data_IF_016904432349
#
_entry.id   IF_016904432349
#
_cell.length_a   1.000
_cell.length_b   1.000
_cell.length_c   1.000
_cell.angle_alpha   90.00
_cell.angle_beta   90.00
_cell.angle_gamma   90.00
#
_symmetry.space_group_name_H-M   'P 1'
#
loop_
_entity.id
_entity.type
_entity.pdbx_description
1 polymer ?
#
# COMPACT_ATOMS: atom_id res chain seq x y z
N UNK A 1 -1.52 -20.56 -5.22
CA UNK A 1 -0.09 -19.96 -4.97
C UNK A 1 -0.89 -18.44 -4.65
N UNK A 2 -1.03 -18.03 -3.08
CA UNK A 2 -1.76 -17.57 -2.93
C UNK A 2 -0.51 -16.38 -1.74
N UNK A 3 0.59 -16.47 -1.87
CA UNK A 3 1.19 -15.51 -1.19
C UNK A 3 2.45 -15.69 -1.84
N UNK A 4 2.79 -14.07 -1.50
CA UNK A 4 4.05 -12.92 -1.88
C UNK A 4 4.75 -13.00 -0.61
N UNK A 5 6.28 -13.21 -0.96
CA UNK A 5 7.30 -12.21 -0.40
C UNK A 5 7.70 -10.58 -0.98
N UNK A 6 7.13 -9.59 0.40
CA UNK A 6 7.39 -8.08 -0.49
C UNK A 6 8.58 -7.78 0.68
N UNK A 7 9.86 -7.30 0.53
CA UNK A 7 10.64 -6.69 1.38
C UNK A 7 10.82 -8.07 2.65
N UNK A 8 10.59 -9.13 2.66
CA UNK A 8 10.97 -10.15 3.87
C UNK A 8 9.38 -10.33 4.43
N UNK A 9 8.02 -9.45 3.95
CA UNK A 9 7.02 -9.78 4.82
C UNK A 9 6.28 -11.09 3.49
N UNK A 10 5.76 -11.91 4.07
CA UNK A 10 4.83 -12.90 3.68
C UNK A 10 3.29 -12.21 3.77
N UNK A 11 3.23 -11.49 2.14
CA UNK A 11 1.83 -10.85 1.86
C UNK A 11 0.90 -12.32 1.50
N UNK A 12 -0.29 -12.11 1.27
CA UNK A 12 -1.40 -12.56 1.23
C UNK A 12 -1.84 -12.16 -0.55
N UNK A 13 -2.11 -12.62 -1.17
CA UNK A 13 -2.65 -12.44 -2.86
C UNK A 13 -4.18 -12.27 -2.97
N UNK A 14 -4.56 -11.33 -3.09
CA UNK A 14 -6.18 -11.16 -2.65
C UNK A 14 -6.59 -11.00 -4.19
N UNK A 15 -6.37 -9.98 -5.18
CA UNK A 15 -6.16 -10.34 -6.39
C UNK A 15 -5.39 -10.11 -7.16
N UNK A 16 -5.31 -10.97 -8.70
CA UNK A 16 -4.41 -9.98 -9.67
C UNK A 16 -5.51 -9.65 -10.73
N UNK A 17 -5.04 -8.35 -11.53
CA UNK A 17 -5.76 -8.01 -12.26
C UNK A 17 -5.96 -8.99 -13.34
N UNK A 18 -6.98 -9.34 -14.43
CA UNK A 18 -7.40 -10.39 -15.23
C UNK A 18 -6.38 -10.11 -16.28
N UNK A 19 -5.52 -9.11 -16.74
CA UNK A 19 -4.33 -8.86 -17.73
C UNK A 19 -2.92 -8.85 -17.04
N UNK A 20 -3.02 -9.59 -15.83
CA UNK A 20 -1.94 -9.41 -14.76
C UNK A 20 -1.28 -8.35 -14.70
N UNK A 21 -1.65 -6.70 -15.06
CA UNK A 21 -0.83 -5.50 -15.02
C UNK A 21 -0.57 -5.17 -13.07
N UNK A 22 -1.54 -5.87 -12.55
CA UNK A 22 -1.52 -4.92 -10.91
C UNK A 22 -1.52 -6.71 -10.44
N UNK A 23 -1.80 -6.51 -8.93
CA UNK A 23 -1.23 -7.34 -7.57
C UNK A 23 -1.30 -6.91 -6.58
N UNK A 24 -3.30 -7.19 -6.49
CA UNK A 24 -3.39 -6.73 -4.47
C UNK A 24 -2.95 -7.94 -3.95
N UNK A 25 -2.17 -7.07 -2.65
CA UNK A 25 -1.45 -7.87 -1.94
C UNK A 25 -1.58 -7.53 -0.53
N UNK A 26 -2.35 -8.29 0.68
CA UNK A 26 -2.43 -7.81 1.94
C UNK A 26 -0.92 -8.49 2.56
N UNK A 27 -1.02 -7.31 3.44
CA UNK A 27 0.91 -7.21 4.23
C UNK A 27 0.03 -7.88 5.36
N UNK A 28 -0.89 -6.83 5.97
CA UNK A 28 -1.29 -7.00 7.39
C UNK A 28 -2.89 -6.75 7.64
N UNK A 29 -3.56 -7.00 8.27
CA UNK A 29 -5.14 -6.11 8.45
C UNK A 29 -5.14 -4.80 8.16
N UNK A 30 -3.96 -3.67 8.00
CA UNK A 30 -4.07 -2.26 8.00
C UNK A 30 -3.84 -2.06 6.43
N UNK A 31 -2.83 -3.00 6.40
CA UNK A 31 -1.66 -2.62 5.17
C UNK A 31 -2.44 -3.14 4.39
N UNK A 32 -2.62 -3.25 2.73
CA UNK A 32 -2.27 -3.55 1.84
C UNK A 32 -1.82 -2.80 0.34
N UNK A 33 -0.64 -3.51 -0.13
CA UNK A 33 -0.31 -2.64 -1.36
C UNK A 33 -1.02 -3.79 -2.83
N UNK A 34 -0.81 -2.24 -4.23
CA UNK A 34 -0.76 -2.84 -5.11
C UNK A 34 0.22 -2.36 -5.69
N UNK A 35 1.13 -3.54 -5.83
CA UNK A 35 1.83 -3.74 -7.24
C UNK A 35 1.75 -4.24 -8.23
N UNK A 36 2.68 -3.30 -9.44
CA UNK A 36 2.70 -3.47 -10.36
C UNK A 36 3.88 -4.10 -11.10
N UNK A 37 4.01 -5.12 -12.39
CA UNK A 37 4.94 -5.71 -13.06
C UNK A 37 5.38 -5.06 -14.22
N UNK A 38 4.60 -3.59 -14.43
CA UNK A 38 4.58 -2.59 -15.32
C UNK A 38 4.81 -1.32 -15.62
N UNK A 39 5.60 -0.32 -15.94
CA UNK A 39 5.08 1.11 -15.80
C UNK A 39 4.37 1.86 -16.68
N UNK A 40 3.37 1.12 -17.25
CA UNK A 40 2.14 1.42 -18.09
C UNK A 40 1.30 2.25 -17.56
N UNK A 41 1.13 2.45 -16.54
CA UNK A 41 0.04 3.63 -15.46
C UNK A 41 1.33 4.71 -14.74
N UNK A 42 2.12 4.70 -15.09
CA UNK A 42 3.15 6.00 -14.56
C UNK A 42 3.15 5.86 -13.23
N UNK A 43 2.89 5.34 -12.39
CA UNK A 43 3.22 4.76 -10.92
C UNK A 43 4.35 5.17 -10.78
N UNK A 44 4.90 6.18 -10.05
CA UNK A 44 6.40 6.00 -9.49
C UNK A 44 7.08 4.34 -8.99
N UNK A 45 8.17 4.69 -9.98
CA UNK A 45 8.91 3.65 -10.16
C UNK A 45 9.82 3.30 -8.61
N UNK A 46 9.94 2.12 -7.99
CA UNK A 46 10.78 2.36 -6.46
C UNK A 46 11.63 1.14 -6.95
N UNK A 47 12.72 1.83 -7.23
CA UNK A 47 14.46 1.57 -7.35
C UNK A 47 14.67 0.85 -6.27
N UNK A 48 14.99 -0.14 -6.33
CA UNK A 48 15.84 -0.61 -5.97
C UNK A 48 15.59 -2.44 -5.32
N UNK A 49 15.69 -3.34 -6.13
CA UNK A 49 15.49 -4.96 -5.73
C UNK A 49 15.00 -5.43 -4.66
N UNK A 50 14.31 -4.69 -3.90
CA UNK A 50 13.70 -5.82 -2.92
C UNK A 50 11.60 -5.93 -2.47
N UNK A 51 11.15 -5.40 -3.75
CA UNK A 51 9.51 -5.02 -3.16
C UNK A 51 9.05 -6.28 -4.11
N UNK A 52 9.74 -6.90 -5.03
CA UNK A 52 9.11 -7.78 -5.95
C UNK A 52 8.21 -7.34 -6.92
N UNK A 53 8.29 -5.93 -6.90
CA UNK A 53 7.40 -5.00 -8.01
C UNK A 53 8.24 -4.14 -8.74
N UNK A 54 7.95 -3.82 -9.72
CA UNK A 54 8.09 -2.45 -10.29
C UNK A 54 7.55 -0.95 -10.29
N UNK A 55 6.91 -1.14 -9.53
CA UNK A 55 5.60 -0.02 -8.89
C UNK A 55 4.79 -0.21 -8.41
N UNK A 56 4.62 0.24 -6.59
CA UNK A 56 3.58 -0.13 -5.85
C UNK A 56 3.01 1.26 -5.32
N UNK A 57 1.60 0.76 -4.93
CA UNK A 57 0.76 1.77 -4.01
C UNK A 57 0.11 1.20 -2.64
N UNK A 58 0.77 2.19 -1.66
CA UNK A 58 0.20 1.38 -0.31
C UNK A 58 -1.15 1.90 0.01
N UNK A 59 -1.96 1.19 0.84
CA UNK A 59 -3.08 1.80 0.74
C UNK A 59 -3.38 1.45 2.79
N UNK A 60 -3.56 2.39 3.44
CA UNK A 60 -3.36 2.13 5.19
C UNK A 60 -4.61 2.31 5.44
N UNK A 61 -4.93 1.26 6.17
CA UNK A 61 -6.87 1.43 6.74
C UNK A 61 -6.70 2.00 7.84
N UNK A 62 -7.60 3.01 8.45
CA UNK A 62 -8.14 3.57 9.39
C UNK A 62 -9.46 3.30 10.22
N UNK A 63 -9.29 3.67 11.32
CA UNK A 63 -10.21 2.85 12.39
C UNK A 63 -11.40 4.40 11.87
N UNK A 64 -11.06 5.32 12.37
CA UNK A 64 -11.98 6.88 11.90
C UNK A 64 -10.94 7.98 11.54
N UNK A 65 -11.62 8.78 10.93
CA UNK A 65 -11.01 10.31 10.91
C UNK A 65 -9.88 10.68 11.76
N UNK A 66 -10.09 10.43 12.46
CA UNK A 66 -8.63 11.12 13.72
C UNK A 66 -7.95 10.62 13.59
N UNK A 67 -7.66 9.49 13.08
CA UNK A 67 -6.10 8.66 12.67
C UNK A 67 -5.42 9.37 11.60
N UNK A 68 -5.73 10.19 10.80
CA UNK A 68 -5.50 10.68 9.78
C UNK A 68 -4.33 11.40 9.85
N UNK A 69 -4.51 12.72 10.64
CA UNK A 69 -3.26 13.25 10.70
C UNK A 69 -2.14 12.55 11.15
N UNK A 70 -2.01 11.78 12.23
CA UNK A 70 -0.96 11.04 12.82
C UNK A 70 -0.22 9.94 11.19
N UNK A 71 -0.98 9.97 11.00
CA UNK A 71 -1.15 9.03 9.51
C UNK A 71 -0.28 9.53 8.15
N UNK A 72 -0.82 11.18 8.10
CA UNK A 72 -0.23 11.91 7.15
C UNK A 72 1.20 12.39 7.45
N UNK A 73 1.17 12.69 8.79
CA UNK A 73 2.66 12.98 9.20
C UNK A 73 3.50 11.96 9.30
N UNK A 74 3.19 10.47 9.67
CA UNK A 74 4.20 9.74 9.40
C UNK A 74 4.83 9.58 8.08
N UNK A 75 3.76 9.34 6.52
CA UNK A 75 3.78 9.39 5.50
C UNK A 75 4.92 10.39 4.88
N UNK A 76 5.21 12.02 5.12
CA UNK A 76 5.65 12.72 5.05
C UNK A 76 7.19 12.51 5.61
N UNK A 77 7.26 12.06 6.51
CA UNK A 77 8.25 11.79 7.27
C UNK A 77 9.21 10.80 6.68
N UNK A 78 8.09 9.73 5.53
CA UNK A 78 9.09 8.14 5.36
C UNK A 78 8.89 8.33 3.67
N UNK A 79 9.28 9.11 3.03
CA UNK A 79 9.28 9.17 1.86
C UNK A 79 7.89 8.96 1.19
N UNK A 80 7.00 9.06 2.09
CA UNK A 80 5.70 8.99 1.07
C UNK A 80 5.10 10.31 0.99
N UNK A 81 3.71 10.57 -0.13
CA UNK A 81 3.35 11.31 -0.15
C UNK A 81 1.79 11.32 -1.02
N UNK A 82 0.87 12.30 -1.42
CA UNK A 82 -0.46 12.04 -1.33
C UNK A 82 -0.31 13.07 -3.01
N UNK A 83 -0.98 11.96 -3.76
CA UNK A 83 -1.02 12.58 -5.32
C UNK A 83 -2.60 13.43 -5.33
N UNK A 84 -3.17 14.45 -5.60
CA UNK A 84 -4.54 14.77 -5.36
C UNK A 84 -5.48 14.35 -4.28
N UNK A 85 -6.69 13.62 -4.46
CA UNK A 85 -7.34 13.12 -3.19
C UNK A 85 -6.92 12.52 -2.80
N UNK A 86 -6.01 11.47 -2.63
CA UNK A 86 -5.08 10.44 -1.95
C UNK A 86 -5.17 10.29 -0.86
N UNK A 87 -4.81 11.46 -0.26
CA UNK A 87 -4.68 11.74 1.03
C UNK A 87 -6.11 11.51 1.80
N UNK A 88 -7.19 11.58 1.28
CA UNK A 88 -8.68 12.30 1.58
C UNK A 88 -9.18 10.56 2.32
N UNK A 89 -9.00 10.53 3.55
CA UNK A 89 -10.21 9.39 4.24
C UNK A 89 -11.40 9.21 3.42
N UNK A 90 -11.54 7.61 2.85
CA UNK A 90 -12.64 7.03 1.99
C UNK A 90 -12.80 5.65 2.42
N UNK A 91 -14.07 5.44 2.24
CA UNK A 91 -14.18 3.77 2.70
C UNK A 91 -13.72 3.07 1.96
N UNK A 92 -13.23 2.17 2.75
CA UNK A 92 -12.06 0.87 2.28
C UNK A 92 -12.79 0.04 1.38
N UNK A 93 -11.79 0.05 0.11
CA UNK A 93 -11.79 -1.08 -0.91
C UNK A 93 -10.59 -1.92 -1.28
N UNK A 94 -9.63 -1.45 -0.61
CA UNK A 94 -8.20 -2.25 -0.41
C UNK A 94 -8.12 -2.91 0.50
N UNK A 95 -8.43 -2.27 1.78
CA UNK A 95 -7.85 -3.09 2.88
C UNK A 95 -9.01 -3.35 3.24
N UNK A 96 -9.74 -4.60 2.92
CA UNK A 96 -11.02 -5.26 3.99
C UNK A 96 -10.74 -5.71 4.78
N UNK A 97 -10.68 -5.08 6.13
CA UNK A 97 -10.72 -5.86 7.50
C UNK A 97 -11.80 -5.16 8.24
N UNK A 98 -12.80 -5.63 9.08
CA UNK A 98 -13.97 -5.19 9.51
C UNK A 98 -13.46 -4.03 10.61
N UNK A 99 -12.37 -4.16 10.87
CA UNK A 99 -11.76 -2.91 11.87
C UNK A 99 -11.42 -1.49 11.04
N UNK A 100 -11.11 -1.69 10.34
CA UNK A 100 -10.66 -0.46 9.06
C UNK A 100 -11.36 -0.24 8.24
N UNK A 101 -12.74 0.56 8.50
CA UNK A 101 -13.75 0.87 7.44
C UNK A 101 -13.29 2.17 6.65
N UNK A 102 -12.01 2.43 6.61
CA UNK A 102 -11.50 3.86 6.25
C UNK A 102 -9.87 3.39 5.66
N UNK A 103 -10.01 3.76 4.61
CA UNK A 103 -8.73 4.04 3.62
C UNK A 103 -8.29 5.28 3.33
N UNK A 104 -6.44 5.55 3.30
CA UNK A 104 -5.86 6.57 2.45
C UNK A 104 -5.12 6.00 1.63
N UNK A 105 -4.99 6.33 0.52
CA UNK A 105 -3.48 5.62 -0.69
C UNK A 105 -2.76 6.75 -0.34
N UNK A 106 -1.39 6.63 -0.60
CA UNK A 106 -0.15 6.56 -0.90
C UNK A 106 1.01 5.80 -1.67
N UNK A 107 1.73 7.19 -2.27
CA UNK A 107 2.49 6.79 -3.06
C UNK A 107 4.35 7.31 -2.47
N UNK A 108 4.69 6.80 -3.41
CA UNK A 108 6.35 7.33 -2.79
C UNK A 108 7.13 6.60 -1.77
N UNK A 109 6.34 5.59 -0.83
CA UNK A 109 7.02 4.87 -0.13
C UNK A 109 7.84 3.96 -0.76
N UNK A 110 8.72 3.45 -0.04
CA UNK A 110 9.68 2.67 -0.34
C UNK A 110 9.77 1.24 0.65
N UNK A 111 9.96 0.56 0.52
CA UNK A 111 9.53 -0.96 0.69
C UNK A 111 10.08 -1.33 2.79
N UNK A 112 10.71 -0.63 2.75
CA UNK A 112 11.63 -0.76 3.90
C UNK A 112 10.19 0.72 4.88
N UNK A 113 10.06 1.48 4.35
CA UNK A 113 8.87 2.16 5.05
C UNK A 113 7.25 1.44 5.17
N UNK A 114 6.90 0.63 4.64
CA UNK A 114 6.19 -0.20 4.34
C UNK A 114 6.16 -1.42 5.09
N UNK A 115 6.98 -1.85 5.50
CA UNK A 115 8.01 -2.69 6.13
C UNK A 115 7.95 -2.39 7.85
N UNK A 116 8.50 -1.37 8.25
CA UNK A 116 8.24 -0.48 9.19
C UNK A 116 6.69 -0.56 9.76
N UNK A 117 6.57 0.12 8.80
CA UNK A 117 4.39 0.80 9.14
C UNK A 117 3.78 -0.82 9.21
N UNK A 118 4.40 -2.09 8.82
CA UNK A 118 3.28 -3.19 8.95
C UNK A 118 3.87 -3.51 10.98
N UNK A 119 4.97 -3.21 11.41
CA UNK A 119 5.09 -3.66 12.53
C UNK A 119 5.14 -2.50 13.90
N UNK A 120 3.96 -1.48 12.89
CA UNK A 120 3.35 -0.66 14.22
C UNK A 120 1.97 -1.38 14.83
#
# INVERSE_FOLDING_TARGET
>A
MNRINFAGIEGEVKSVSPHGNYTVVKLSDRITIVGTFSNRFHWEESPDSDSGFKSFITYIGLKSYSEYQNFAEWVALNNGYFEGDDGTPREAKRVKHPSFPLEIKVRGLIAESVFELVQM
#
